data_IF_353370602882
#
_entry.id   IF_353370602882
#
_cell.length_a   1.000
_cell.length_b   1.000
_cell.length_c   1.000
_cell.angle_alpha   90.00
_cell.angle_beta   90.00
_cell.angle_gamma   90.00
#
_symmetry.space_group_name_H-M   'P 1'
#
loop_
_entity.id
_entity.type
_entity.pdbx_description
1 polymer ?
#
# COMPACT_ATOMS: atom_id res chain seq x y z
N UNK A 1 21.60 5.27 8.30
CA UNK A 1 21.71 5.89 7.60
C UNK A 1 21.13 7.09 7.44
N UNK A 2 22.09 7.87 6.38
CA UNK A 2 22.08 9.89 6.64
C UNK A 2 20.94 10.61 7.39
N UNK A 3 20.04 10.45 7.20
CA UNK A 3 19.15 10.48 8.17
C UNK A 3 19.03 10.50 9.84
N UNK A 4 19.65 9.24 10.36
CA UNK A 4 19.90 8.73 11.53
C UNK A 4 21.34 9.27 12.00
N UNK A 5 22.11 9.80 11.10
CA UNK A 5 23.59 10.06 11.07
C UNK A 5 23.20 11.72 11.30
N UNK A 6 22.52 12.24 11.39
CA UNK A 6 22.53 13.55 11.10
C UNK A 6 22.65 14.61 10.06
N UNK A 7 22.86 13.92 9.15
CA UNK A 7 23.14 14.20 7.36
C UNK A 7 22.89 14.73 6.39
N UNK A 8 21.25 14.29 6.70
CA UNK A 8 19.97 15.28 6.26
C UNK A 8 19.16 15.47 7.55
N UNK A 9 18.03 16.16 6.96
CA UNK A 9 16.99 16.73 7.44
C UNK A 9 15.80 15.80 6.96
N UNK A 10 15.49 14.84 5.86
CA UNK A 10 14.25 14.60 5.55
C UNK A 10 15.38 13.31 3.96
N UNK A 11 13.95 12.59 4.05
CA UNK A 11 14.01 11.26 2.98
C UNK A 11 12.98 11.66 1.91
N UNK A 12 13.48 11.93 0.79
CA UNK A 12 12.13 11.42 0.09
C UNK A 12 11.81 9.70 -1.03
N UNK A 13 10.93 8.90 -0.05
CA UNK A 13 10.75 7.86 -0.40
C UNK A 13 9.61 7.49 -0.75
N UNK A 14 9.29 6.14 -1.47
CA UNK A 14 7.92 5.91 -1.56
C UNK A 14 7.11 5.17 -0.51
N UNK A 15 5.87 4.92 -0.37
CA UNK A 15 4.94 5.48 1.02
C UNK A 15 5.31 3.78 1.39
N UNK A 16 5.88 2.94 0.95
CA UNK A 16 5.36 1.12 1.25
C UNK A 16 6.89 1.69 2.45
N UNK A 17 8.70 2.06 1.65
CA UNK A 17 9.46 1.45 2.60
C UNK A 17 9.54 2.56 3.63
N UNK A 18 9.03 4.54 3.28
CA UNK A 18 8.97 5.29 4.16
C UNK A 18 8.31 4.38 5.45
N UNK A 19 6.84 4.03 5.68
CA UNK A 19 6.11 3.19 6.26
C UNK A 19 6.86 2.36 7.48
N UNK A 20 6.86 1.59 6.30
CA UNK A 20 7.83 0.14 7.48
C UNK A 20 9.34 0.52 7.82
N UNK A 21 9.86 1.66 7.54
CA UNK A 21 11.53 2.66 8.34
C UNK A 21 10.69 3.12 9.27
N UNK A 22 9.76 4.22 9.04
CA UNK A 22 9.68 4.67 10.70
C UNK A 22 8.68 3.79 11.56
N UNK A 23 7.96 2.62 10.86
CA UNK A 23 7.59 1.84 12.28
C UNK A 23 8.49 0.56 12.92
N UNK A 24 9.59 0.38 12.34
CA UNK A 24 10.62 -0.58 12.70
C UNK A 24 11.61 -0.23 13.03
N UNK A 25 12.07 0.45 12.75
CA UNK A 25 13.63 0.91 12.67
C UNK A 25 13.77 2.59 13.85
N UNK A 26 12.64 3.19 13.94
CA UNK A 26 12.95 4.52 13.98
C UNK A 26 12.53 4.69 15.47
N UNK A 27 11.71 3.67 16.10
CA UNK A 27 10.94 4.03 17.07
C UNK A 27 10.36 5.04 17.70
N UNK A 28 9.92 5.50 16.52
CA UNK A 28 8.57 6.58 16.35
C UNK A 28 9.28 8.00 16.67
N UNK A 29 10.55 7.90 15.98
CA UNK A 29 11.87 9.14 16.17
C UNK A 29 11.72 10.20 14.90
N UNK A 30 10.76 9.50 13.83
CA UNK A 30 10.32 10.32 12.07
C UNK A 30 8.90 10.09 12.13
N UNK A 31 9.00 11.29 11.24
CA UNK A 31 7.59 11.77 10.98
C UNK A 31 7.09 11.73 9.69
N UNK A 32 6.54 10.80 9.55
CA UNK A 32 5.91 10.22 7.85
C UNK A 32 5.04 11.59 7.37
N UNK A 33 5.60 12.61 6.60
CA UNK A 33 4.80 13.48 6.08
C UNK A 33 4.03 13.47 4.44
N UNK A 34 3.31 12.97 4.17
CA UNK A 34 2.45 13.03 2.94
C UNK A 34 2.79 14.45 1.59
N UNK A 35 3.43 14.17 0.71
CA UNK A 35 4.03 14.70 -0.04
C UNK A 35 2.78 14.87 -1.35
N UNK A 36 1.94 16.06 -1.53
CA UNK A 36 0.44 16.36 -2.69
C UNK A 36 1.28 16.57 -3.89
N UNK A 37 2.79 16.91 -3.82
CA UNK A 37 3.03 17.35 -5.09
C UNK A 37 3.80 16.18 -6.05
N UNK A 38 3.73 15.04 -5.36
CA UNK A 38 3.78 13.71 -6.18
C UNK A 38 2.60 12.72 -6.44
N UNK A 39 2.66 12.21 -7.30
CA UNK A 39 1.66 10.89 -7.64
C UNK A 39 1.68 10.14 -6.76
N UNK A 40 0.31 9.60 -6.24
CA UNK A 40 0.49 8.27 -5.60
C UNK A 40 1.20 6.80 -6.35
N UNK A 41 1.73 6.57 -5.84
CA UNK A 41 2.75 5.34 -6.14
C UNK A 41 1.77 4.19 -6.28
N UNK A 42 1.67 3.10 -7.16
CA UNK A 42 0.40 2.12 -7.40
C UNK A 42 1.75 0.87 -7.39
N UNK A 43 1.00 0.20 -6.44
CA UNK A 43 1.68 -1.14 -6.46
C UNK A 43 0.54 -2.05 -6.77
N UNK A 44 0.96 -3.08 -7.28
CA UNK A 44 0.14 -4.03 -8.11
C UNK A 44 0.94 -5.83 -7.62
N UNK A 45 -0.20 -6.68 -7.88
CA UNK A 45 0.51 -8.04 -8.10
C UNK A 45 0.62 -8.70 -9.62
N UNK A 46 2.29 -8.58 -9.72
CA UNK A 46 2.00 -9.55 -10.74
C UNK A 46 1.53 -10.93 -10.99
N UNK A 47 1.05 -10.88 -12.37
CA UNK A 47 0.38 -11.92 -12.72
C UNK A 47 0.83 -12.06 -13.98
N UNK A 48 0.64 -13.81 -14.48
CA UNK A 48 0.53 -14.04 -16.29
C UNK A 48 -0.34 -13.53 -16.64
N UNK A 49 -0.30 -13.06 -17.89
CA UNK A 49 -1.03 -12.22 -18.68
C UNK A 49 -2.52 -13.24 -18.81
N UNK A 50 -2.13 -14.75 -18.90
CA UNK A 50 -3.78 -15.22 -19.44
C UNK A 50 -4.50 -15.94 -17.97
N UNK A 51 -3.70 -15.63 -16.70
CA UNK A 51 -4.43 -16.27 -15.82
C UNK A 51 -5.57 -15.94 -15.68
N UNK A 52 -6.80 -15.71 -16.40
CA UNK A 52 -7.71 -14.60 -15.94
C UNK A 52 -8.48 -15.22 -14.77
N UNK A 53 -8.55 -16.16 -14.38
CA UNK A 53 -9.62 -17.04 -12.99
C UNK A 53 -8.71 -16.39 -11.98
N UNK A 54 -7.78 -16.80 -11.92
CA UNK A 54 -6.81 -16.68 -10.85
C UNK A 54 -6.71 -14.77 -10.20
N UNK A 55 -6.26 -14.42 -11.41
CA UNK A 55 -6.75 -12.55 -11.58
C UNK A 55 -7.87 -12.03 -10.71
N UNK A 56 -9.03 -12.57 -11.34
CA UNK A 56 -10.20 -12.44 -10.84
C UNK A 56 -10.96 -12.38 -9.41
N UNK A 57 -10.16 -13.85 -9.00
CA UNK A 57 -10.61 -14.11 -7.87
C UNK A 57 -9.09 -13.68 -6.39
N UNK A 58 -7.76 -13.13 -6.74
CA UNK A 58 -7.39 -12.30 -6.10
C UNK A 58 -7.60 -10.91 -5.98
N UNK A 59 -8.39 -10.29 -7.45
CA UNK A 59 -9.16 -9.41 -7.17
C UNK A 59 -10.63 -8.82 -6.38
N UNK A 60 -10.78 -9.90 -6.53
CA UNK A 60 -12.27 -10.13 -5.57
C UNK A 60 -12.24 -10.21 -4.12
N UNK A 61 -10.84 -10.98 -3.60
CA UNK A 61 -10.76 -11.18 -2.09
C UNK A 61 -9.62 -9.74 -1.84
N UNK A 62 -8.86 -8.92 -2.72
CA UNK A 62 -9.01 -8.24 -2.28
C UNK A 62 -9.74 -6.78 -2.02
N UNK A 63 -10.84 -7.07 -2.81
CA UNK A 63 -12.23 -6.45 -2.57
C UNK A 63 -12.21 -6.52 -1.31
N UNK A 64 -12.54 -7.73 -0.49
CA UNK A 64 -13.70 -7.88 0.27
C UNK A 64 -12.44 -7.34 1.42
N UNK A 65 -10.92 -7.53 1.22
CA UNK A 65 -10.65 -7.20 2.48
C UNK A 65 -10.36 -6.02 2.93
N UNK A 66 -10.81 -4.27 1.38
CA UNK A 66 -10.60 -3.56 1.76
C UNK A 66 -11.90 -3.26 1.98
N UNK A 67 -13.36 -3.53 2.10
CA UNK A 67 -14.55 -3.44 2.16
C UNK A 67 -14.66 -3.17 3.71
N UNK A 68 -14.13 -4.66 4.31
CA UNK A 68 -14.00 -4.97 5.60
C UNK A 68 -13.34 -4.19 6.89
N UNK A 69 -12.38 -3.53 6.17
CA UNK A 69 -11.23 -2.92 6.32
C UNK A 69 -10.15 -3.67 7.21
N UNK A 70 -9.97 -5.07 6.86
CA UNK A 70 -8.80 -5.70 6.97
C UNK A 70 -7.34 -5.13 6.86
N UNK A 71 -7.14 -4.77 5.37
CA UNK A 71 -6.42 -3.87 4.61
C UNK A 71 -5.78 -2.91 5.64
N UNK A 72 -6.61 -1.86 5.93
CA UNK A 72 -6.55 -0.97 7.21
C UNK A 72 -6.12 -1.54 8.64
N UNK A 73 -6.01 -2.88 8.77
CA UNK A 73 -5.50 -2.95 10.06
C UNK A 73 -3.98 -4.10 9.26
N UNK A 74 -4.37 -4.57 8.47
CA UNK A 74 -2.61 -4.91 8.02
C UNK A 74 -1.47 -3.97 8.13
N UNK A 75 -2.13 -3.06 7.10
CA UNK A 75 -1.18 -1.32 6.74
C UNK A 75 -0.90 -0.41 7.94
N UNK A 76 -2.10 -0.65 9.22
CA UNK A 76 -1.38 0.21 10.68
C UNK A 76 -0.23 -0.87 11.55
N UNK A 77 -0.56 -2.04 10.96
CA UNK A 77 0.30 -2.85 11.47
C UNK A 77 1.98 -2.98 10.84
N UNK A 78 2.12 -2.83 9.51
CA UNK A 78 3.11 -3.39 9.28
C UNK A 78 3.89 -2.09 8.73
N UNK A 79 2.79 -1.15 8.40
CA UNK A 79 3.70 0.46 7.21
C UNK A 79 3.08 1.52 8.85
N UNK A 80 2.44 1.39 9.44
CA UNK A 80 1.79 2.26 10.49
C UNK A 80 0.63 3.45 9.86
N UNK A 81 0.65 3.00 8.33
CA UNK A 81 -0.44 3.68 8.19
C UNK A 81 -1.79 3.19 8.16
N UNK A 82 -2.75 4.37 8.33
CA UNK A 82 -3.89 4.41 8.98
C UNK A 82 -4.44 4.70 6.98
N UNK A 83 -4.65 3.53 6.41
CA UNK A 83 -5.34 3.44 4.79
C UNK A 83 -5.73 2.73 4.15
N UNK A 84 -6.98 2.56 4.08
CA UNK A 84 -8.03 1.13 3.65
C UNK A 84 -7.95 0.93 1.60
N UNK A 85 -7.26 1.90 1.47
CA UNK A 85 -7.02 2.24 -0.12
C UNK A 85 -6.16 1.42 -0.93
N UNK A 86 -6.52 0.50 -1.76
CA UNK A 86 -5.83 0.04 -2.74
C UNK A 86 -6.10 -0.14 -4.26
N UNK A 87 -6.83 1.15 -4.44
CA UNK A 87 -7.01 1.60 -5.88
C UNK A 87 -8.88 1.23 -5.86
N UNK A 88 -9.73 1.77 -6.83
CA UNK A 88 -10.88 1.92 -7.77
C UNK A 88 -11.78 0.55 -7.09
N UNK A 89 -12.27 0.18 -6.12
CA UNK A 89 -13.10 -0.93 -6.02
C UNK A 89 -13.51 -1.54 -8.01
N UNK A 90 -14.51 -0.62 -8.30
CA UNK A 90 -15.23 -0.81 -9.27
C UNK A 90 -14.92 -1.58 -10.08
N UNK A 91 -13.14 -1.54 -10.74
CA UNK A 91 -12.76 -2.37 -11.12
C UNK A 91 -12.58 -4.28 -11.14
N UNK A 92 -12.66 -4.49 -9.92
CA UNK A 92 -12.72 -5.70 -9.09
C UNK A 92 -14.21 -6.38 -9.89
N UNK A 93 -15.27 -5.53 -9.62
CA UNK A 93 -16.54 -6.05 -9.93
C UNK A 93 -16.96 -6.40 -11.35
N UNK A 94 -16.48 -5.49 -12.50
CA UNK A 94 -16.33 -6.08 -13.50
C UNK A 94 -16.26 -7.39 -14.26
N UNK A 95 -15.03 -8.29 -13.32
CA UNK A 95 -14.55 -9.15 -14.13
C UNK A 95 -15.40 -10.28 -13.50
N UNK A 96 -16.47 -10.38 -12.69
CA UNK A 96 -17.40 -11.31 -12.65
C UNK A 96 -18.81 -11.14 -13.41
N UNK A 97 -19.16 -10.32 -13.99
CA UNK A 97 -19.75 -10.71 -15.42
C UNK A 97 -19.49 -11.30 -16.62
N UNK A 98 -18.56 -12.22 -16.61
CA UNK A 98 -18.01 -12.61 -17.93
C UNK A 98 -17.62 -13.72 -17.61
N UNK A 99 -18.42 -14.77 -17.04
CA UNK A 99 -18.42 -15.96 -17.40
C UNK A 99 -19.99 -16.72 -16.28
#
# INVERSE_FOLDING_TARGET
MDLQAGRTQGVLAGTVYAGYYATHIANNNYKLISASAYPADRVAIGMRKGDRTLINKINYALGVLQKDGTLRRINKKWLGINSNYLGPVAEFQKSNNNR
#
